data_IF_739390765936
#
_entry.id   IF_739390765936
#
_cell.length_a   1.000
_cell.length_b   1.000
_cell.length_c   1.000
_cell.angle_alpha   90.00
_cell.angle_beta   90.00
_cell.angle_gamma   90.00
#
_symmetry.space_group_name_H-M   'P 1'
#
loop_
_entity.id
_entity.type
_entity.pdbx_description
1 polymer ?
#
# COMPACT_ATOMS: atom_id res chain seq x y z
N UNK A 1 -19.00 18.33 13.16
CA UNK A 1 -20.58 18.17 13.62
C UNK A 1 -19.63 16.49 14.52
N UNK A 2 -19.44 16.77 15.43
CA UNK A 2 -18.98 15.84 16.41
C UNK A 2 -20.74 14.84 16.72
N UNK A 3 -20.12 13.79 16.18
CA UNK A 3 -21.25 12.46 16.68
C UNK A 3 -21.76 12.88 18.54
N UNK A 4 -22.48 12.67 19.18
CA UNK A 4 -22.54 12.45 20.50
C UNK A 4 -22.93 10.91 20.57
N UNK A 5 -21.41 10.53 20.90
CA UNK A 5 -21.30 8.96 21.47
C UNK A 5 -21.90 8.73 22.32
N UNK A 6 -22.23 7.52 22.58
CA UNK A 6 -22.95 6.71 23.53
C UNK A 6 -21.56 6.21 23.86
N UNK A 7 -20.98 6.61 25.27
CA UNK A 7 -20.22 5.87 26.15
C UNK A 7 -20.76 4.53 26.86
N UNK A 8 -20.19 3.71 27.26
CA UNK A 8 -21.00 2.03 28.03
C UNK A 8 -19.43 2.35 28.46
N UNK A 9 -19.84 1.91 30.61
CA UNK A 9 -19.30 1.25 31.45
C UNK A 9 -19.64 -0.62 31.63
N UNK A 10 -18.84 -0.82 31.59
CA UNK A 10 -19.00 -2.82 31.85
C UNK A 10 -18.60 -3.13 33.26
N UNK A 11 -19.88 -3.39 34.03
CA UNK A 11 -19.14 -4.06 35.19
C UNK A 11 -17.93 -5.23 35.60
N UNK A 12 -17.04 -4.40 35.71
CA UNK A 12 -15.83 -5.59 35.34
C UNK A 12 -15.91 -6.83 36.54
N UNK A 13 -16.73 -6.31 37.84
CA UNK A 13 -17.22 -7.62 38.29
C UNK A 13 -18.14 -8.74 37.80
N UNK A 14 -18.29 -8.89 36.69
CA UNK A 14 -19.22 -9.70 35.72
C UNK A 14 -18.75 -10.24 34.79
N UNK A 15 -18.04 -9.16 34.10
CA UNK A 15 -18.01 -9.11 32.45
C UNK A 15 -16.36 -8.46 32.22
N UNK A 16 -15.82 -9.42 31.19
CA UNK A 16 -14.13 -8.67 30.59
C UNK A 16 -15.19 -7.58 30.19
N UNK A 17 -14.02 -6.66 30.01
CA UNK A 17 -14.29 -5.39 29.43
C UNK A 17 -14.00 -5.41 27.84
N UNK A 18 -12.85 -6.33 27.61
CA UNK A 18 -12.23 -6.69 26.26
C UNK A 18 -13.27 -7.79 25.22
N UNK A 19 -13.93 -8.41 26.01
CA UNK A 19 -14.88 -9.59 25.74
C UNK A 19 -15.79 -8.90 25.09
N UNK A 20 -16.87 -7.95 26.07
CA UNK A 20 -17.76 -6.66 25.85
C UNK A 20 -17.77 -5.88 24.59
N UNK A 21 -16.89 -5.11 24.67
CA UNK A 21 -15.77 -4.57 23.42
C UNK A 21 -16.04 -5.42 22.14
N UNK A 22 -15.62 -6.73 22.43
CA UNK A 22 -15.24 -7.22 21.21
C UNK A 22 -16.60 -8.07 20.33
N UNK A 23 -17.15 -8.34 21.72
CA UNK A 23 -18.90 -8.83 21.47
C UNK A 23 -19.57 -7.85 20.48
N UNK A 24 -20.06 -6.32 20.88
CA UNK A 24 -20.66 -5.62 20.59
C UNK A 24 -20.25 -5.02 19.04
N UNK A 25 -18.84 -5.76 18.83
CA UNK A 25 -18.26 -5.16 17.29
C UNK A 25 -18.15 -6.70 16.58
N UNK A 26 -18.68 -7.80 17.31
CA UNK A 26 -18.99 -8.89 16.49
C UNK A 26 -20.15 -8.62 15.44
N UNK A 27 -20.24 -9.05 14.24
CA UNK A 27 -20.99 -9.43 13.33
C UNK A 27 -22.53 -10.03 13.96
N UNK A 28 -22.77 -10.82 14.91
CA UNK A 28 -23.88 -10.98 15.33
C UNK A 28 -24.39 -9.61 16.44
N UNK A 29 -24.07 -9.34 16.86
CA UNK A 29 -24.24 -7.69 17.84
C UNK A 29 -24.49 -6.70 16.48
N UNK A 30 -23.36 -6.34 16.07
CA UNK A 30 -23.93 -5.39 14.84
C UNK A 30 -25.07 -5.78 14.15
N UNK A 31 -25.61 -6.89 13.83
CA UNK A 31 -26.75 -7.02 12.89
C UNK A 31 -27.63 -6.84 13.99
N UNK A 32 -27.75 -7.32 15.03
CA UNK A 32 -28.99 -7.03 16.07
C UNK A 32 -29.13 -5.71 16.10
N UNK A 33 -28.13 -4.74 16.20
CA UNK A 33 -28.18 -3.72 16.51
C UNK A 33 -29.01 -2.71 15.23
N UNK A 34 -28.18 -3.18 14.20
CA UNK A 34 -28.78 -2.73 12.92
C UNK A 34 -30.38 -3.07 12.76
N UNK A 35 -30.62 -4.39 12.82
CA UNK A 35 -32.34 -4.52 12.86
C UNK A 35 -32.88 -3.72 13.95
N UNK A 36 -32.45 -3.21 14.63
CA UNK A 36 -32.85 -2.10 15.98
C UNK A 36 -32.87 -0.84 15.67
N UNK A 37 -32.11 -0.36 14.66
CA UNK A 37 -31.60 0.80 14.03
C UNK A 37 -32.68 1.28 13.41
N UNK A 38 -33.50 3.05 13.56
CA UNK A 38 -34.63 3.51 12.99
C UNK A 38 -33.69 4.17 11.78
N UNK A 39 -34.31 5.07 10.92
CA UNK A 39 -33.63 5.61 9.79
C UNK A 39 -33.41 4.42 8.44
N UNK A 40 -33.58 4.75 6.98
CA UNK A 40 -33.69 4.19 6.01
C UNK A 40 -32.05 4.59 5.29
N UNK A 41 -31.97 5.83 5.17
CA UNK A 41 -30.19 6.58 4.89
C UNK A 41 -29.04 6.84 5.90
N UNK A 42 -29.40 6.56 7.22
CA UNK A 42 -28.51 6.94 8.27
C UNK A 42 -29.19 6.37 9.47
N UNK A 43 -28.90 5.13 9.58
CA UNK A 43 -29.54 4.69 10.93
C UNK A 43 -28.91 4.77 11.50
N UNK A 44 -30.02 5.13 12.79
CA UNK A 44 -29.42 5.71 14.35
C UNK A 44 -30.34 4.41 15.17
N UNK A 45 -29.24 4.40 16.40
CA UNK A 45 -30.03 3.63 17.50
C UNK A 45 -29.99 4.12 18.66
N UNK A 46 -31.65 4.14 19.52
CA UNK A 46 -31.90 4.96 20.90
C UNK A 46 -30.96 4.87 21.75
N UNK A 47 -30.47 5.28 22.80
CA UNK A 47 -29.93 4.77 24.40
C UNK A 47 -30.57 3.86 24.82
N UNK A 48 -32.10 4.07 24.62
CA UNK A 48 -32.88 2.83 25.37
C UNK A 48 -33.24 2.04 24.30
N UNK A 49 -32.93 1.26 23.67
CA UNK A 49 -33.55 0.64 22.42
C UNK A 49 -31.93 -0.19 22.89
N UNK A 50 -30.90 0.50 22.42
CA UNK A 50 -29.67 -0.04 22.79
C UNK A 50 -29.19 -1.20 24.20
N UNK A 51 -29.80 -0.52 25.37
CA UNK A 51 -29.64 -1.05 26.63
C UNK A 51 -30.69 -2.21 26.62
N UNK A 52 -31.67 -2.24 25.50
CA UNK A 52 -32.51 -3.81 25.95
C UNK A 52 -31.80 -4.91 24.82
N UNK A 53 -30.89 -4.37 24.13
CA UNK A 53 -30.37 -5.49 23.04
C UNK A 53 -29.58 -6.51 24.54
N UNK A 54 -29.82 -8.02 24.04
CA UNK A 54 -29.43 -8.80 24.88
C UNK A 54 -28.25 -9.41 24.65
N UNK A 55 -27.33 -9.64 25.03
CA UNK A 55 -25.81 -10.53 25.00
C UNK A 55 -25.54 -11.54 25.65
N UNK A 56 -25.09 -12.38 24.84
CA UNK A 56 -25.46 -13.73 25.36
C UNK A 56 -23.83 -13.71 25.78
N UNK A 57 -23.91 -14.61 27.21
CA UNK A 57 -22.21 -14.08 28.05
C UNK A 57 -22.17 -15.74 28.16
N UNK A 58 -20.86 -16.09 28.08
CA UNK A 58 -20.75 -17.34 28.95
C UNK A 58 -19.97 -17.17 30.33
N UNK A 59 -19.33 -17.95 31.11
CA UNK A 59 -18.73 -17.77 32.24
C UNK A 59 -17.63 -16.72 32.25
N UNK A 60 -17.44 -16.39 33.60
CA UNK A 60 -16.93 -14.92 33.34
C UNK A 60 -14.90 -15.58 33.21
N UNK A 61 -14.93 -16.56 33.20
CA UNK A 61 -13.70 -17.43 32.81
C UNK A 61 -13.77 -17.52 31.71
N UNK A 62 -14.26 -17.93 31.10
CA UNK A 62 -14.66 -18.05 29.61
C UNK A 62 -14.44 -16.49 28.74
N UNK A 63 -15.64 -15.70 29.22
CA UNK A 63 -15.23 -14.22 28.91
C UNK A 63 -13.65 -13.84 28.82
N UNK A 64 -12.92 -14.39 29.84
CA UNK A 64 -11.47 -14.03 30.18
C UNK A 64 -10.54 -14.36 29.01
N UNK A 65 -10.44 -15.97 28.39
CA UNK A 65 -9.98 -16.50 27.96
C UNK A 65 -10.71 -16.26 26.11
N UNK A 66 -11.13 -15.64 25.97
CA UNK A 66 -11.74 -15.14 24.74
C UNK A 66 -10.99 -13.97 24.92
N UNK A 67 -11.13 -12.74 25.25
CA UNK A 67 -10.86 -11.91 25.58
C UNK A 67 -9.00 -11.87 25.80
N UNK A 68 -8.50 -12.65 26.11
CA UNK A 68 -6.83 -12.65 26.21
C UNK A 68 -6.51 -13.20 24.80
N UNK A 69 -7.27 -14.24 23.98
CA UNK A 69 -6.85 -14.58 22.99
C UNK A 69 -7.03 -12.85 21.87
N UNK A 70 -8.27 -12.62 22.07
CA UNK A 70 -8.38 -11.41 20.94
C UNK A 70 -7.36 -10.59 21.28
N UNK A 71 -7.06 -10.28 22.27
CA UNK A 71 -6.09 -9.18 22.51
C UNK A 71 -4.82 -9.42 22.69
N UNK A 72 -4.76 -10.37 22.65
CA UNK A 72 -2.87 -10.85 22.01
C UNK A 72 -2.77 -10.63 20.39
N UNK A 73 -3.57 -10.97 19.29
CA UNK A 73 -3.54 -10.97 18.30
C UNK A 73 -4.06 -9.63 17.96
N UNK A 74 -4.55 -8.62 18.98
CA UNK A 74 -4.70 -6.95 18.04
C UNK A 74 -2.97 -6.74 18.37
N UNK A 75 -2.58 -7.02 19.93
CA UNK A 75 -0.81 -6.58 19.87
C UNK A 75 -0.21 -7.31 19.18
N UNK A 76 -0.28 -8.58 18.26
CA UNK A 76 0.45 -9.16 17.29
C UNK A 76 0.29 -7.67 15.96
N UNK A 77 -0.99 -7.48 15.77
CA UNK A 77 -1.29 -6.68 14.95
C UNK A 77 -0.65 -5.31 14.85
N UNK A 78 -0.70 -4.50 16.03
CA UNK A 78 -0.23 -3.74 16.61
C UNK A 78 1.30 -3.65 16.48
N UNK A 79 2.26 -4.52 17.10
CA UNK A 79 3.73 -4.58 16.86
C UNK A 79 4.23 -4.40 15.19
N UNK A 80 3.18 -5.28 14.51
CA UNK A 80 3.30 -5.48 13.42
C UNK A 80 3.25 -4.34 12.18
N UNK A 81 2.38 -3.57 12.69
CA UNK A 81 2.19 -2.33 11.84
C UNK A 81 2.94 -1.54 12.08
N UNK A 82 3.77 -1.26 13.35
CA UNK A 82 4.45 -0.21 13.67
C UNK A 82 6.06 -1.11 13.01
N UNK A 83 5.99 -1.86 12.92
CA UNK A 83 7.67 -2.76 12.30
C UNK A 83 7.71 -1.83 10.82
N UNK A 84 6.15 -2.31 10.10
CA UNK A 84 5.73 -1.62 8.74
C UNK A 84 6.56 -0.05 8.51
N UNK A 85 5.82 0.39 9.84
CA UNK A 85 5.60 1.81 9.41
C UNK A 85 7.87 2.23 10.11
N UNK A 86 8.49 1.60 10.98
CA UNK A 86 9.95 1.70 11.28
C UNK A 86 10.61 1.54 9.62
N UNK A 87 9.99 0.44 8.53
CA UNK A 87 10.68 -0.05 7.58
C UNK A 87 10.76 1.12 6.64
N UNK A 88 9.28 1.33 6.98
CA UNK A 88 9.07 2.63 5.76
C UNK A 88 10.34 4.06 6.37
N UNK A 89 9.83 4.24 7.36
CA UNK A 89 10.74 6.02 7.98
C UNK A 89 12.44 5.16 7.73
N UNK A 90 12.85 3.40 7.55
CA UNK A 90 14.25 3.63 7.70
C UNK A 90 14.70 3.21 6.18
N UNK A 91 13.77 3.23 4.73
CA UNK A 91 13.72 3.31 3.83
C UNK A 91 13.87 5.01 3.39
N UNK A 92 12.77 5.21 4.15
CA UNK A 92 13.36 7.11 3.67
C UNK A 92 14.57 7.96 4.31
N UNK A 93 14.94 7.09 5.03
CA UNK A 93 16.18 7.49 5.41
C UNK A 93 17.13 7.21 4.93
N UNK A 94 17.21 5.82 4.56
CA UNK A 94 18.20 5.83 3.48
C UNK A 94 18.47 6.42 1.83
N UNK A 95 17.01 6.37 1.60
CA UNK A 95 16.71 7.71 0.18
C UNK A 95 17.41 8.43 0.52
N UNK A 96 17.53 9.65 1.63
CA UNK A 96 18.19 11.20 1.74
C UNK A 96 19.56 10.58 1.99
N UNK A 97 20.40 9.83 1.93
CA UNK A 97 21.51 9.53 2.27
C UNK A 97 22.29 8.62 1.17
N UNK A 98 21.64 7.52 0.83
CA UNK A 98 22.05 7.08 -0.32
C UNK A 98 21.91 7.76 -1.98
N UNK A 99 21.44 9.35 -1.72
CA UNK A 99 21.45 9.78 -3.39
C UNK A 99 21.86 11.57 -2.78
N UNK A 100 22.25 11.73 -3.41
CA UNK A 100 23.29 12.86 -3.08
C UNK A 100 21.81 14.34 -3.29
N UNK A 101 22.33 15.12 -2.07
CA UNK A 101 21.48 16.16 -2.17
C UNK A 101 22.22 17.37 -3.16
N UNK A 102 20.85 18.08 -3.08
CA UNK A 102 21.31 19.53 -4.22
C UNK A 102 22.29 20.11 -4.41
N UNK A 103 22.88 20.16 -5.03
CA UNK A 103 24.66 20.73 -5.26
C UNK A 103 25.70 20.00 -4.79
N UNK A 104 25.20 18.57 -4.30
CA UNK A 104 26.32 17.71 -4.12
C UNK A 104 26.56 16.46 -5.67
N UNK A 105 27.73 16.10 -5.63
CA UNK A 105 28.53 15.30 -6.42
C UNK A 105 28.10 13.86 -6.25
N UNK A 106 27.93 13.40 -4.98
CA UNK A 106 28.36 12.27 -4.19
C UNK A 106 27.31 12.01 -2.97
N UNK A 107 26.66 10.97 -2.68
CA UNK A 107 26.01 10.64 -1.42
C UNK A 107 26.57 10.83 0.07
N UNK A 108 25.94 10.82 1.09
CA UNK A 108 26.59 10.81 2.48
C UNK A 108 27.08 10.00 2.83
N UNK A 109 25.85 8.18 2.23
CA UNK A 109 25.98 7.51 2.58
C UNK A 109 26.71 6.56 1.40
N UNK A 110 27.82 6.07 1.22
CA UNK A 110 28.41 5.45 -0.35
C UNK A 110 29.17 4.15 0.68
N UNK A 111 28.58 2.60 -0.48
CA UNK A 111 29.26 1.76 0.33
C UNK A 111 30.53 1.76 -0.12
N UNK A 112 31.10 0.97 0.93
CA UNK A 112 32.55 1.19 0.63
C UNK A 112 33.48 0.76 -0.13
N UNK A 113 33.02 -0.08 -0.92
CA UNK A 113 33.55 -0.15 -2.25
C UNK A 113 33.86 0.62 -3.24
N UNK A 114 33.02 1.81 -3.24
CA UNK A 114 32.74 2.62 -3.83
C UNK A 114 33.20 4.08 -3.61
N UNK A 115 33.90 4.21 -2.19
CA UNK A 115 34.46 5.47 -1.89
C UNK A 115 35.35 5.91 -2.89
N UNK A 116 35.68 5.35 -3.51
CA UNK A 116 36.98 6.04 -4.56
C UNK A 116 36.62 5.95 -6.11
N UNK A 117 35.20 5.73 -6.12
CA UNK A 117 34.95 5.79 -7.60
C UNK A 117 34.74 6.75 -8.26
N UNK A 118 34.83 7.67 -8.03
CA UNK A 118 34.97 9.23 -8.56
C UNK A 118 33.78 9.69 -8.38
N UNK A 119 33.28 10.85 -9.10
CA UNK A 119 32.23 11.95 -8.70
C UNK A 119 31.23 10.91 -9.93
N UNK A 120 29.48 11.51 -8.90
CA UNK A 120 28.64 10.98 -9.91
C UNK A 120 28.24 11.62 -10.75
N UNK A 121 28.10 11.64 -12.19
CA UNK A 121 27.68 12.02 -13.32
C UNK A 121 26.29 12.64 -13.66
N UNK A 122 25.74 14.03 -14.00
CA UNK A 122 24.45 14.62 -14.06
C UNK A 122 24.62 14.13 -15.59
N UNK A 123 22.52 13.90 -15.35
CA UNK A 123 22.21 13.33 -16.84
C UNK A 123 20.82 13.67 -16.92
N UNK A 124 20.07 14.32 -17.93
CA UNK A 124 18.64 14.08 -17.93
C UNK A 124 18.04 12.98 -18.45
N UNK A 125 16.65 12.21 -17.55
CA UNK A 125 16.06 11.58 -17.38
C UNK A 125 16.02 11.10 -18.83
N UNK A 126 15.55 11.65 -19.69
CA UNK A 126 15.38 11.55 -21.30
C UNK A 126 16.79 10.86 -21.46
N UNK A 127 18.06 10.78 -20.91
CA UNK A 127 19.36 10.52 -21.72
C UNK A 127 19.56 9.13 -21.04
N UNK A 128 19.02 8.82 -20.28
CA UNK A 128 18.54 7.40 -18.70
C UNK A 128 17.46 6.49 -19.49
N UNK A 129 15.91 6.88 -19.50
CA UNK A 129 15.34 6.15 -20.56
C UNK A 129 14.27 7.16 -21.70
N UNK A 130 14.18 5.50 -22.22
CA UNK A 130 13.53 5.22 -23.26
C UNK A 130 11.74 5.84 -22.89
N UNK A 131 10.79 6.16 -23.98
CA UNK A 131 9.38 6.01 -23.04
C UNK A 131 8.57 5.11 -24.48
N UNK A 132 7.66 4.38 -24.15
CA UNK A 132 6.62 3.90 -25.19
C UNK A 132 5.17 4.56 -25.22
N UNK A 133 4.67 4.77 -25.86
CA UNK A 133 2.98 5.14 -25.61
C UNK A 133 2.30 4.11 -25.37
N UNK A 134 0.89 4.05 -24.63
CA UNK A 134 1.27 2.35 -23.97
C UNK A 134 -0.37 2.04 -25.15
N UNK A 135 -0.67 2.65 -25.99
CA UNK A 135 -1.91 2.50 -26.80
C UNK A 135 -2.05 1.28 -27.17
N UNK A 136 -0.98 -0.07 -27.11
CA UNK A 136 -0.87 -1.63 -27.33
C UNK A 136 -1.54 -2.26 -26.28
N UNK A 137 -1.25 -1.46 -24.77
CA UNK A 137 -1.43 -2.30 -23.55
C UNK A 137 -2.20 -1.77 -23.07
N UNK A 138 -3.18 -0.89 -23.19
CA UNK A 138 -4.59 -0.13 -22.91
C UNK A 138 -5.78 -1.41 -22.94
N UNK A 139 -6.05 -1.62 -21.65
CA UNK A 139 -7.31 -2.84 -21.96
C UNK A 139 -8.60 -1.86 -22.68
N UNK A 140 -9.18 -2.93 -22.75
CA UNK A 140 -10.44 -2.88 -24.09
C UNK A 140 -11.61 -2.85 -23.33
N UNK A 141 -11.37 -3.45 -21.98
CA UNK A 141 -12.99 -3.61 -21.52
C UNK A 141 -12.14 -3.11 -20.10
N UNK A 142 -13.41 -3.08 -19.21
CA UNK A 142 -13.42 -2.25 -17.24
C UNK A 142 -13.80 -3.29 -16.33
N UNK A 143 -14.57 -4.61 -17.34
CA UNK A 143 -14.76 -5.65 -16.55
C UNK A 143 -14.20 -6.50 -15.95
N UNK A 144 -13.10 -6.17 -14.34
CA UNK A 144 -12.58 -6.73 -13.89
C UNK A 144 -12.58 -7.68 -12.82
N UNK A 145 -12.25 -8.87 -12.84
CA UNK A 145 -12.39 -9.96 -11.88
C UNK A 145 -11.19 -10.81 -10.90
N UNK A 146 -10.78 -10.98 -9.84
CA UNK A 146 -9.99 -11.08 -9.04
C UNK A 146 -9.78 -12.63 -9.54
N UNK A 147 -10.38 -13.45 -10.02
CA UNK A 147 -9.70 -14.81 -10.82
C UNK A 147 -9.44 -14.51 -11.86
N UNK A 148 -9.26 -13.62 -12.65
CA UNK A 148 -8.22 -13.27 -13.80
C UNK A 148 -6.68 -12.91 -13.13
N UNK A 149 -5.64 -13.25 -15.06
CA UNK A 149 -4.64 -13.38 -14.67
C UNK A 149 -3.54 -12.25 -14.79
N UNK A 150 -4.15 -11.09 -15.61
CA UNK A 150 -3.23 -9.90 -16.26
C UNK A 150 -3.55 -8.73 -14.82
N UNK A 151 -3.00 -8.08 -14.42
CA UNK A 151 -3.91 -6.67 -13.50
C UNK A 151 -3.17 -5.86 -14.97
N UNK A 152 -4.27 -5.07 -14.40
CA UNK A 152 -4.61 -3.70 -15.19
C UNK A 152 -3.96 -2.33 -13.72
N UNK A 153 -3.09 -1.59 -14.74
CA UNK A 153 -2.39 -1.10 -13.63
C UNK A 153 -2.44 0.56 -13.82
N UNK A 154 -2.08 1.72 -13.35
CA UNK A 154 -2.58 2.83 -13.13
C UNK A 154 -1.10 3.48 -11.83
N UNK A 155 -0.68 4.31 -12.28
CA UNK A 155 0.52 5.14 -11.22
C UNK A 155 -0.56 6.10 -9.85
N UNK A 156 -1.32 6.02 -10.20
CA UNK A 156 -2.34 6.83 -9.43
C UNK A 156 -2.51 5.97 -8.12
N UNK A 157 -3.71 6.64 -7.23
CA UNK A 157 -4.00 5.97 -5.53
C UNK A 157 -3.40 4.81 -5.55
N UNK A 158 -4.67 3.93 -6.35
CA UNK A 158 -4.62 2.05 -6.66
C UNK A 158 -3.60 1.86 -7.69
N UNK A 159 -2.69 1.09 -7.54
CA UNK A 159 -1.54 0.75 -8.47
C UNK A 159 -1.98 -0.33 -9.18
N UNK A 160 -2.88 -1.31 -8.53
CA UNK A 160 -3.86 -2.27 -9.27
C UNK A 160 -5.16 -1.94 -9.05
N UNK A 161 -6.03 -1.76 -10.26
CA UNK A 161 -7.00 -1.87 -10.79
C UNK A 161 -8.01 -2.28 -10.17
N UNK A 162 -7.26 -3.87 -10.76
CA UNK A 162 -8.18 -5.12 -10.94
C UNK A 162 -7.29 -5.68 -11.96
N UNK A 163 -7.90 -6.82 -12.56
CA UNK A 163 -7.89 -8.02 -12.94
C UNK A 163 -8.39 -8.57 -14.41
N UNK A 164 -7.85 -8.36 -15.68
CA UNK A 164 -8.63 -8.45 -17.22
C UNK A 164 -8.01 -9.95 -17.61
N UNK A 165 -9.19 -10.80 -18.39
CA UNK A 165 -8.96 -12.06 -19.06
C UNK A 165 -8.40 -11.46 -20.28
N UNK A 166 -8.07 -10.38 -20.74
CA UNK A 166 -7.58 -10.15 -22.14
C UNK A 166 -5.90 -10.53 -22.12
N UNK A 167 -5.95 -11.20 -22.93
CA UNK A 167 -4.52 -12.14 -23.04
C UNK A 167 -3.64 -11.21 -24.56
N UNK A 168 -4.24 -10.27 -25.00
CA UNK A 168 -3.96 -9.73 -26.13
C UNK A 168 -3.25 -8.41 -25.99
N UNK A 169 -1.70 -7.75 -25.86
CA UNK A 169 -1.19 -6.60 -25.71
C UNK A 169 -0.94 -6.46 -24.36
N UNK A 170 -0.85 -7.66 -24.15
CA UNK A 170 0.08 -7.86 -22.59
C UNK A 170 1.49 -7.52 -22.50
N UNK A 171 1.86 -6.35 -21.86
CA UNK A 171 3.25 -5.89 -21.79
C UNK A 171 3.74 -7.14 -20.69
N UNK A 172 4.70 -7.96 -21.51
CA UNK A 172 5.44 -9.07 -21.04
C UNK A 172 6.88 -9.22 -21.45
N UNK A 173 7.78 -8.14 -21.93
CA UNK A 173 8.99 -7.92 -22.76
C UNK A 173 9.72 -6.68 -21.84
N UNK A 174 10.93 -6.64 -22.21
CA UNK A 174 11.57 -5.45 -21.30
C UNK A 174 11.18 -4.99 -19.80
N UNK A 175 10.61 -6.03 -19.19
CA UNK A 175 10.81 -5.76 -17.48
C UNK A 175 12.23 -6.11 -17.26
N UNK A 176 12.40 -5.29 -15.78
CA UNK A 176 11.16 -3.97 -15.22
C UNK A 176 11.54 -2.89 -16.01
N UNK A 177 10.34 -2.00 -15.68
CA UNK A 177 10.22 -0.44 -16.51
C UNK A 177 9.58 0.09 -15.32
N UNK A 178 9.53 1.69 -15.77
CA UNK A 178 8.44 2.71 -14.60
C UNK A 178 6.98 2.71 -15.33
N UNK A 179 6.27 3.15 -15.40
CA UNK A 179 5.06 3.15 -15.42
C UNK A 179 4.70 4.83 -15.00
N UNK A 180 4.57 5.73 -15.57
CA UNK A 180 4.88 6.95 -15.14
C UNK A 180 3.60 8.00 -15.87
N UNK A 181 2.54 8.67 -14.72
CA UNK A 181 1.20 9.09 -15.26
C UNK A 181 1.74 10.31 -16.02
N UNK A 182 1.36 10.42 -17.50
CA UNK A 182 1.86 12.24 -17.54
C UNK A 182 0.90 13.54 -17.57
N UNK A 183 0.19 13.46 -16.45
CA UNK A 183 -0.79 14.15 -16.04
C UNK A 183 -0.20 14.91 -14.21
N UNK A 184 0.13 13.24 -13.63
CA UNK A 184 0.29 13.68 -12.23
C UNK A 184 1.60 13.74 -11.57
N UNK A 185 2.60 13.46 -12.61
CA UNK A 185 3.48 12.70 -12.49
C UNK A 185 3.75 11.52 -11.78
N UNK A 186 2.58 10.69 -11.10
CA UNK A 186 3.06 9.83 -10.16
C UNK A 186 3.76 8.13 -11.10
N UNK A 187 4.50 8.27 -10.17
CA UNK A 187 5.04 7.04 -11.21
C UNK A 187 5.01 5.45 -10.51
N UNK A 188 5.41 4.47 -10.51
CA UNK A 188 5.47 3.18 -10.14
C UNK A 188 6.30 2.39 -11.02
N UNK A 189 7.33 1.59 -10.31
CA UNK A 189 8.03 0.21 -10.63
C UNK A 189 7.67 -0.92 -10.93
N UNK A 190 7.75 -1.55 -12.10
CA UNK A 190 6.80 -2.55 -12.38
C UNK A 190 7.52 -3.72 -13.12
N UNK A 191 7.86 -5.14 -12.22
CA UNK A 191 8.88 -6.03 -12.91
C UNK A 191 8.02 -7.23 -13.07
N UNK A 192 6.85 -7.38 -12.81
CA UNK A 192 5.54 -8.07 -13.62
C UNK A 192 5.10 -7.56 -14.87
N UNK A 193 4.25 -8.92 -15.53
CA UNK A 193 3.37 -8.97 -17.08
C UNK A 193 2.10 -7.60 -16.40
N UNK A 194 2.05 -7.04 -17.17
CA UNK A 194 0.82 -5.96 -17.26
C UNK A 194 -0.14 -5.50 -18.30
N UNK A 195 -1.04 -5.00 -18.12
CA UNK A 195 -1.57 -4.06 -18.76
C UNK A 195 -2.34 -2.51 -18.26
N UNK A 196 -2.56 -1.89 -19.29
CA UNK A 196 -2.81 -0.10 -18.27
C UNK A 196 -4.16 -0.29 -18.88
N UNK A 197 -4.26 0.97 -17.57
CA UNK A 197 -5.86 1.77 -18.06
C UNK A 197 -6.34 2.58 -18.79
N UNK A 198 -5.06 4.04 -19.19
CA UNK A 198 -5.11 5.04 -19.61
C UNK A 198 -4.22 5.69 -20.94
N UNK A 199 -4.34 5.95 -22.02
CA UNK A 199 -3.35 6.18 -22.86
C UNK A 199 -2.46 7.80 -22.31
N UNK A 200 -2.82 7.90 -20.91
CA UNK A 200 -1.86 8.81 -19.54
C UNK A 200 -0.72 8.39 -19.66
N UNK A 201 -0.54 6.84 -19.32
CA UNK A 201 0.71 6.34 -19.02
C UNK A 201 1.39 6.42 -19.46
N UNK A 202 2.92 6.71 -19.40
CA UNK A 202 4.08 6.63 -20.10
C UNK A 202 4.75 5.39 -19.72
N UNK A 203 5.00 4.04 -20.52
CA UNK A 203 6.10 3.21 -20.15
C UNK A 203 7.62 3.64 -20.51
N UNK A 204 8.17 2.88 -19.65
CA UNK A 204 9.61 3.99 -19.22
C UNK A 204 10.65 2.89 -18.93
N UNK A 205 11.72 2.52 -20.20
CA UNK A 205 12.66 1.45 -20.37
C UNK A 205 14.25 1.99 -19.84
N UNK A 206 14.42 1.06 -19.44
CA UNK A 206 16.29 1.69 -19.02
C UNK A 206 16.91 1.77 -20.52
N UNK A 207 18.06 2.75 -20.78
CA UNK A 207 18.67 2.22 -21.83
C UNK A 207 19.81 2.36 -21.56
N UNK A 208 20.79 1.73 -22.03
CA UNK A 208 22.06 0.73 -21.85
C UNK A 208 23.13 1.35 -20.88
N UNK A 209 23.75 0.16 -19.80
CA UNK A 209 24.43 0.86 -18.38
C UNK A 209 23.51 1.58 -17.62
N UNK A 210 22.21 1.60 -17.40
CA UNK A 210 21.22 2.45 -16.37
C UNK A 210 20.17 1.43 -16.11
N UNK A 211 20.52 1.32 -14.82
CA UNK A 211 19.74 0.21 -13.71
C UNK A 211 18.46 0.80 -13.46
N UNK A 212 17.23 0.59 -14.15
CA UNK A 212 15.68 1.25 -14.00
C UNK A 212 15.19 1.41 -12.39
N UNK A 213 15.58 0.50 -11.75
CA UNK A 213 15.05 0.69 -10.26
C UNK A 213 15.80 1.70 -9.66
N UNK A 214 17.03 2.22 -9.61
CA UNK A 214 18.09 3.20 -9.40
C UNK A 214 17.76 4.45 -9.98
N UNK A 215 16.89 4.44 -11.17
CA UNK A 215 16.62 5.76 -11.39
C UNK A 215 14.97 6.12 -11.29
N UNK A 216 14.41 4.91 -10.73
CA UNK A 216 12.48 5.03 -10.10
C UNK A 216 12.85 5.51 -8.95
N UNK A 217 14.33 4.79 -8.07
CA UNK A 217 14.34 5.69 -6.55
C UNK A 217 14.69 7.23 -7.00
N UNK A 218 15.73 7.54 -7.68
CA UNK A 218 15.99 8.63 -7.79
C UNK A 218 14.64 9.85 -8.12
N UNK A 219 13.65 9.24 -8.99
CA UNK A 219 12.68 10.25 -9.61
C UNK A 219 12.03 10.54 -7.90
N UNK A 220 11.84 9.45 -7.66
CA UNK A 220 11.28 9.67 -5.97
C UNK A 220 11.65 11.15 -5.12
N UNK A 221 13.08 11.60 -5.51
CA UNK A 221 13.62 12.42 -4.75
C UNK A 221 13.07 13.92 -5.36
N UNK A 222 12.62 13.43 -6.44
CA UNK A 222 12.62 15.14 -7.40
C UNK A 222 11.22 15.68 -7.02
N UNK A 223 11.66 16.60 -6.41
CA UNK A 223 10.97 17.66 -6.07
C UNK A 223 10.49 18.68 -7.07
N UNK A 224 8.87 18.14 -7.28
CA UNK A 224 7.95 18.90 -8.55
C UNK A 224 6.73 18.91 -7.76
N UNK A 225 6.40 20.64 -8.49
CA UNK A 225 4.90 20.91 -8.58
C UNK A 225 4.18 21.03 -9.84
N UNK A 226 3.09 20.14 -9.56
CA UNK A 226 2.69 19.54 -10.97
C UNK A 226 1.39 20.77 -10.93
N UNK A 227 1.63 21.33 -12.38
CA UNK A 227 1.20 22.30 -13.30
C UNK A 227 -0.19 21.93 -13.78
N UNK A 228 -1.04 23.02 -13.73
CA UNK A 228 -2.74 22.34 -14.63
C UNK A 228 -2.59 22.10 -15.84
N UNK A 229 -3.16 20.64 -16.23
CA UNK A 229 -3.54 20.47 -17.41
C UNK A 229 -2.59 20.27 -18.53
N UNK A 230 -1.18 19.84 -17.96
CA UNK A 230 0.19 19.99 -19.06
C UNK A 230 0.85 17.96 -18.92
N UNK A 231 1.10 17.83 -19.90
CA UNK A 231 1.65 16.49 -20.18
C UNK A 231 2.96 17.00 -19.68
N UNK A 232 4.07 15.73 -19.01
CA UNK A 232 5.18 16.80 -17.74
C UNK A 232 6.22 15.56 -18.37
N UNK A 233 5.97 13.98 -19.35
CA UNK A 233 6.78 13.49 -19.58
C UNK A 233 8.25 14.27 -20.89
N UNK A 234 7.89 14.50 -21.62
CA UNK A 234 8.83 14.51 -23.09
C UNK A 234 9.22 16.37 -22.82
N UNK A 235 8.55 17.26 -22.45
CA UNK A 235 8.95 18.34 -22.50
C UNK A 235 9.57 18.64 -20.89
N UNK A 236 9.27 18.06 -19.61
CA UNK A 236 9.77 18.51 -19.20
C UNK A 236 10.64 17.58 -18.03
N UNK A 237 9.84 16.60 -17.54
CA UNK A 237 10.33 15.37 -16.74
C UNK A 237 11.54 14.92 -17.60
N UNK A 238 11.53 14.41 -18.70
CA UNK A 238 12.56 13.66 -19.35
C UNK A 238 13.98 14.87 -19.60
N UNK A 239 13.63 16.13 -18.79
CA UNK A 239 15.32 17.63 -19.35
C UNK A 239 15.30 17.34 -17.51
N UNK A 240 14.91 17.02 -16.62
CA UNK A 240 14.81 17.05 -14.97
C UNK A 240 16.64 15.99 -15.07
N UNK A 241 17.15 17.06 -14.63
CA UNK A 241 18.79 16.17 -14.06
C UNK A 241 18.80 15.10 -12.78
N UNK A 242 19.21 13.73 -13.12
CA UNK A 242 19.33 13.26 -11.94
C UNK A 242 21.50 13.10 -12.32
N UNK A 243 21.84 12.70 -10.68
CA UNK A 243 22.76 12.17 -10.35
C UNK A 243 22.76 10.62 -10.63
N UNK A 244 23.97 10.17 -11.32
CA UNK A 244 23.97 8.76 -11.60
C UNK A 244 25.67 8.15 -11.62
N UNK A 245 25.76 7.09 -10.83
CA UNK A 245 26.88 6.63 -10.35
C UNK A 245 27.31 5.56 -11.85
N UNK A 246 28.50 4.66 -11.52
CA UNK A 246 28.44 3.81 -12.28
C UNK A 246 28.06 2.25 -12.36
N UNK A 247 27.41 2.12 -13.28
CA UNK A 247 26.26 0.63 -13.53
C UNK A 247 26.95 -0.17 -12.21
N UNK A 248 27.91 -0.30 -11.50
CA UNK A 248 27.78 -1.42 -10.07
C UNK A 248 26.63 -0.61 -8.89
N UNK A 249 27.46 0.54 -9.29
CA UNK A 249 26.77 1.20 -7.93
C UNK A 249 25.89 1.43 -7.85
N UNK A 250 25.10 1.88 -8.97
CA UNK A 250 23.64 1.75 -9.50
C UNK A 250 22.76 0.81 -8.63
N UNK A 251 23.35 -0.62 -9.71
CA UNK A 251 22.89 -1.85 -8.90
C UNK A 251 22.97 -2.34 -7.22
N UNK A 252 23.66 -2.23 -6.63
CA UNK A 252 24.09 -2.20 -5.39
C UNK A 252 23.11 -1.24 -4.60
N UNK A 253 22.92 -0.34 -4.85
CA UNK A 253 21.68 1.04 -4.31
C UNK A 253 20.73 0.21 -4.69
N UNK A 254 20.24 0.18 -5.94
CA UNK A 254 18.86 -0.81 -6.56
C UNK A 254 18.86 -1.89 -5.44
N UNK A 255 19.50 -2.94 -5.15
CA UNK A 255 19.17 -4.11 -4.56
C UNK A 255 19.31 -3.94 -2.79
N UNK A 256 19.45 -2.65 -2.78
CA UNK A 256 19.86 -2.27 -1.19
C UNK A 256 17.90 -2.37 -0.57
N UNK A 257 17.59 -1.38 -1.38
CA UNK A 257 16.61 -0.46 -1.57
C UNK A 257 14.81 -1.92 -1.26
N UNK A 258 15.63 -2.59 -2.68
CA UNK A 258 14.50 -3.36 -3.23
C UNK A 258 14.60 -4.76 -1.99
N UNK A 259 15.79 -4.77 -1.46
CA UNK A 259 15.58 -5.34 0.23
C UNK A 259 14.55 -5.11 1.23
N UNK A 260 14.72 -3.91 1.08
CA UNK A 260 14.01 -3.01 2.52
C UNK A 260 12.22 -3.29 1.90
N UNK A 261 12.19 -2.62 0.47
CA UNK A 261 10.52 -3.34 -0.25
C UNK A 261 10.24 -4.02 0.19
N UNK A 262 10.91 -5.15 -0.24
CA UNK A 262 10.57 -6.61 -0.05
C UNK A 262 10.24 -6.94 1.57
N UNK A 263 10.80 -6.26 2.49
CA UNK A 263 10.77 -6.54 3.98
C UNK A 263 9.55 -5.70 3.90
N UNK A 264 9.04 -4.50 3.71
CA UNK A 264 7.78 -3.98 4.04
C UNK A 264 6.48 -4.74 3.73
N UNK A 265 7.04 -5.20 2.27
CA UNK A 265 5.50 -6.00 1.33
C UNK A 265 5.36 -7.36 2.37
N UNK A 266 6.45 -8.22 2.79
CA UNK A 266 5.90 -9.29 3.52
C UNK A 266 5.42 -8.72 4.79
N UNK A 267 5.93 -8.07 5.72
CA UNK A 267 5.34 -7.16 6.93
C UNK A 267 4.24 -7.23 7.04
N UNK A 268 3.26 -6.27 5.51
CA UNK A 268 2.58 -5.70 5.51
C UNK A 268 1.29 -6.93 5.14
N UNK A 269 1.90 -7.90 4.45
CA UNK A 269 0.82 -8.90 3.90
C UNK A 269 0.76 -9.78 5.25
N UNK A 270 1.83 -9.87 6.37
CA UNK A 270 1.62 -10.67 7.57
C UNK A 270 0.65 -9.71 8.45
N UNK A 271 0.32 -8.50 8.13
CA UNK A 271 -0.56 -7.49 9.29
C UNK A 271 -1.70 -7.77 8.38
N UNK A 272 -2.31 -7.90 7.30
CA UNK A 272 -3.74 -8.52 6.85
C UNK A 272 -4.26 -10.04 7.51
N UNK A 273 -3.20 -11.00 6.66
CA UNK A 273 -3.16 -12.43 7.26
C UNK A 273 -3.41 -11.84 8.39
N UNK A 274 -3.13 -11.35 9.40
CA UNK A 274 -3.40 -11.92 11.21
C UNK A 274 -4.50 -10.77 11.64
N UNK A 275 -4.87 -10.02 10.46
CA UNK A 275 -6.54 -9.24 10.59
C UNK A 275 -7.74 -10.29 10.07
N UNK A 276 -7.28 -10.74 9.00
CA UNK A 276 -7.82 -12.25 8.50
C UNK A 276 -8.35 -13.61 9.85
N UNK A 277 -7.03 -13.85 10.18
CA UNK A 277 -7.48 -14.72 11.16
C UNK A 277 -7.83 -14.41 12.21
N UNK A 278 -7.90 -13.02 12.88
CA UNK A 278 -8.78 -12.23 14.07
C UNK A 278 -10.58 -12.24 13.46
N UNK A 279 -10.72 -11.73 11.80
CA UNK A 279 -11.65 -11.99 11.70
C UNK A 279 -12.78 -13.23 12.00
N UNK A 280 -11.55 -14.02 11.66
CA UNK A 280 -12.07 -15.48 11.81
C UNK A 280 -12.25 -16.03 12.79
N UNK A 281 -11.63 -15.55 14.02
CA UNK A 281 -11.60 -15.51 15.50
C UNK A 281 -13.12 -15.36 15.92
N UNK A 282 -13.18 -14.05 15.30
CA UNK A 282 -14.28 -13.43 15.82
C UNK A 282 -16.11 -13.64 15.34
N UNK A 283 -15.46 -14.12 14.36
CA UNK A 283 -17.04 -15.01 13.46
C UNK A 283 -16.98 -16.49 14.34
N UNK A 284 -15.99 -17.22 15.30
CA UNK A 284 -16.24 -18.59 15.66
C UNK A 284 -16.07 -18.48 16.82
N UNK A 285 -15.56 -17.54 17.86
CA UNK A 285 -16.08 -17.21 19.17
C UNK A 285 -17.01 -16.30 19.38
N UNK A 286 -17.83 -15.87 18.89
CA UNK A 286 -18.99 -15.48 19.46
C UNK A 286 -20.63 -16.00 18.30
N UNK A 287 -21.58 -15.74 18.97
CA UNK A 287 -22.72 -16.51 18.10
C UNK A 287 -22.51 -15.93 16.74
N UNK A 288 -23.35 -16.48 16.17
CA UNK A 288 -24.07 -15.91 14.42
C UNK A 288 -25.70 -15.91 14.49
N UNK A 289 -25.34 -14.60 13.33
CA UNK A 289 -26.97 -14.72 12.43
C UNK A 289 -27.40 -15.75 12.17
N UNK A 290 -28.19 -16.76 12.63
CA UNK A 290 -28.92 -18.39 11.81
C UNK A 290 -29.28 -17.12 10.90
N UNK A 291 -29.61 -18.11 9.25
CA UNK A 291 -30.34 -17.48 8.30
C UNK A 291 -31.53 -18.58 8.51
N UNK A 292 -32.72 -18.14 8.78
CA UNK A 292 -33.69 -18.38 9.07
C UNK A 292 -34.51 -18.23 7.54
#
# INVERSE_FOLDING_TARGET
>A
MCSDGIRLAVDEKKFSKYFVYSYINSSFFRDLAEKSSTGSTRKRIGLDVLKKLSILTPSFKEQQKIADCLSSVDELIEAQSQKVELLKEHKKGLMQKLFPVEGKTTPEYRFPEFRDAGEWVERELGDCLNYIQPSKYIVKSTEYNDSYKTPVLTAGKSFILGYTNEIDGVFLKDLPVIIFDDFTTASKFVDFPFKVKSSAIKILLSKKDINVKFVYEAMQNIKYEVGVHERHWISIFSKLNIRIPNPKEQQKIADCLSSVDELIEAQSQKVELLKEHKKGLMQRLFPVTTST
#
